data_IF_333999023126
#
_entry.id   IF_333999023126
#
_cell.length_a   1.000
_cell.length_b   1.000
_cell.length_c   1.000
_cell.angle_alpha   90.00
_cell.angle_beta   90.00
_cell.angle_gamma   90.00
#
_symmetry.space_group_name_H-M   'P 1'
#
loop_
_entity.id
_entity.type
_entity.pdbx_description
1 polymer ?
#
# COMPACT_ATOMS: atom_id res chain seq x y z
N UNK A 1 9.78 10.17 24.82
CA UNK A 1 9.69 10.58 23.87
C UNK A 1 9.65 8.84 23.78
N UNK A 2 8.64 8.40 23.17
CA UNK A 2 8.18 6.92 22.60
C UNK A 2 8.81 6.67 20.99
N UNK A 3 9.26 5.50 20.70
CA UNK A 3 9.52 5.05 19.79
C UNK A 3 8.36 4.67 19.05
N UNK A 4 8.27 4.92 17.51
CA UNK A 4 6.57 4.43 17.42
C UNK A 4 6.97 3.00 17.25
N UNK A 5 5.87 2.26 17.99
CA UNK A 5 6.33 0.69 17.72
C UNK A 5 5.25 0.14 16.21
N UNK A 6 6.64 -0.72 15.71
CA UNK A 6 5.93 -1.12 14.67
C UNK A 6 5.06 -2.01 15.19
N UNK A 7 3.78 -1.91 14.56
CA UNK A 7 2.75 -2.53 14.78
C UNK A 7 2.89 -4.16 13.75
N UNK A 8 3.47 -5.40 14.98
CA UNK A 8 3.60 -6.47 14.49
C UNK A 8 2.70 -6.70 12.99
N UNK A 9 1.87 -6.52 12.37
CA UNK A 9 0.97 -6.77 11.51
C UNK A 9 1.74 -5.70 10.19
N UNK A 10 2.49 -4.90 11.06
CA UNK A 10 3.89 -4.01 9.52
C UNK A 10 4.68 -4.92 9.32
N UNK A 11 5.28 -5.62 10.30
CA UNK A 11 6.49 -6.05 10.33
C UNK A 11 6.75 -7.25 9.08
N UNK A 12 5.66 -8.01 8.60
CA UNK A 12 5.81 -8.61 7.60
C UNK A 12 5.76 -8.30 6.08
N UNK A 13 5.07 -7.06 5.71
CA UNK A 13 4.75 -6.50 4.83
C UNK A 13 5.87 -6.07 3.88
N UNK A 14 6.87 -5.61 4.13
CA UNK A 14 7.63 -5.07 3.22
C UNK A 14 7.60 -4.23 2.02
N UNK A 15 6.53 -2.99 1.58
CA UNK A 15 6.00 -2.89 0.54
C UNK A 15 7.37 -1.89 -0.19
N UNK A 16 7.45 -2.01 -1.55
CA UNK A 16 8.38 -1.51 -2.30
C UNK A 16 9.04 -2.45 -3.46
N UNK A 17 8.22 -3.31 -3.29
CA UNK A 17 8.98 -4.17 -4.84
C UNK A 17 8.33 -3.71 -6.17
N UNK A 18 6.72 -3.27 -5.89
CA UNK A 18 6.47 -2.04 -6.92
C UNK A 18 5.85 -1.55 -6.94
N UNK A 19 5.77 -0.12 -7.61
CA UNK A 19 5.20 1.24 -6.72
C UNK A 19 4.17 2.04 -7.80
N UNK A 20 3.39 2.08 -7.55
CA UNK A 20 2.49 3.02 -8.52
C UNK A 20 1.53 4.43 -7.55
N UNK A 21 1.11 5.13 -8.09
CA UNK A 21 0.26 6.37 -7.16
C UNK A 21 -0.61 6.99 -8.48
N UNK A 22 -1.74 7.37 -7.41
CA UNK A 22 -2.73 9.12 -8.10
C UNK A 22 -3.37 9.35 -6.85
N UNK A 23 -3.64 10.35 -7.41
CA UNK A 23 -4.39 11.49 -7.04
C UNK A 23 -5.85 11.26 -7.18
N UNK A 24 -6.64 10.61 -7.10
CA UNK A 24 -7.57 10.29 -6.95
C UNK A 24 -8.63 8.76 -6.63
N UNK A 25 -7.54 7.86 -6.69
CA UNK A 25 -7.60 6.30 -6.48
C UNK A 25 -8.68 5.95 -5.14
N UNK A 26 -8.07 6.63 -4.23
CA UNK A 26 -9.27 6.41 -3.16
C UNK A 26 -10.16 7.26 -2.68
N UNK A 27 -9.90 8.53 -2.44
CA UNK A 27 -10.57 10.07 -2.73
C UNK A 27 -10.30 10.71 -3.74
N UNK A 28 -10.88 11.34 -4.27
CA UNK A 28 -11.04 12.76 -5.30
C UNK A 28 -9.74 13.46 -4.80
N UNK A 29 -8.54 14.14 -5.51
CA UNK A 29 -7.87 14.75 -4.83
C UNK A 29 -6.88 14.62 -3.94
N UNK A 30 -7.37 13.53 -3.76
CA UNK A 30 -6.27 12.84 -2.79
C UNK A 30 -5.04 11.88 -2.83
N UNK A 31 -3.51 12.28 -2.88
CA UNK A 31 -2.45 11.37 -3.45
C UNK A 31 -2.95 10.03 -2.07
N UNK A 32 -2.83 9.09 -3.02
CA UNK A 32 -2.83 7.54 -2.64
C UNK A 32 -1.34 6.49 -3.67
N UNK A 33 -0.54 6.38 -2.32
CA UNK A 33 0.43 5.64 -3.67
C UNK A 33 0.16 3.79 -3.09
N UNK A 34 0.52 3.43 -4.17
CA UNK A 34 0.39 1.47 -3.79
C UNK A 34 1.48 1.00 -4.11
N UNK A 35 1.46 0.35 -2.91
CA UNK A 35 2.68 -0.51 -2.85
C UNK A 35 2.98 -1.86 -3.32
N UNK A 36 3.28 -2.88 -4.12
CA UNK A 36 3.18 -4.09 -4.05
C UNK A 36 4.41 -4.75 -2.97
N UNK A 37 4.18 -5.98 -2.11
CA UNK A 37 4.63 -6.29 -1.27
C UNK A 37 4.24 -8.46 -1.53
N UNK A 38 5.14 -8.83 -2.62
CA UNK A 38 4.80 -10.10 -3.06
C UNK A 38 5.22 -11.16 -2.18
N UNK A 39 6.10 -10.57 -1.18
CA UNK A 39 6.46 -11.78 0.16
C UNK A 39 5.83 -11.42 1.32
N UNK A 40 5.06 -10.17 1.60
CA UNK A 40 3.63 -10.34 2.54
C UNK A 40 2.82 -11.54 2.98
N UNK A 41 2.68 -11.13 4.31
CA UNK A 41 1.92 -12.34 4.56
C UNK A 41 2.15 -13.87 3.80
N UNK A 42 3.24 -13.99 3.56
CA UNK A 42 3.99 -16.17 2.75
C UNK A 42 3.10 -15.71 1.63
N UNK A 43 2.12 -15.06 1.06
CA UNK A 43 1.27 -15.50 0.01
C UNK A 43 1.99 -14.22 -1.21
N UNK A 44 1.81 -12.65 -0.18
CA UNK A 44 1.68 -11.47 -1.32
C UNK A 44 0.29 -10.37 -0.61
N UNK A 45 1.21 -9.23 -0.61
CA UNK A 45 -0.19 -8.15 -0.11
C UNK A 45 0.42 -7.06 -1.13
N UNK A 46 -0.89 -6.23 -1.27
CA UNK A 46 -0.94 -4.87 -1.93
C UNK A 46 -1.35 -3.87 -0.52
N UNK A 47 -0.14 -2.50 -0.52
CA UNK A 47 -0.57 -1.51 0.23
C UNK A 47 -0.72 -0.24 -0.23
N UNK A 48 -2.31 0.36 0.23
CA UNK A 48 -2.11 2.15 0.02
C UNK A 48 -2.04 2.73 0.84
N UNK A 49 -1.14 3.54 0.59
CA UNK A 49 -0.97 4.20 1.87
C UNK A 49 -1.10 6.12 1.16
N UNK A 50 -1.40 6.78 2.34
CA UNK A 50 -1.10 8.21 2.04
C UNK A 50 -0.66 8.66 3.24
N UNK A 51 0.34 10.44 2.32
CA UNK A 51 0.71 11.37 3.54
C UNK A 51 0.23 11.38 4.74
N UNK A 52 0.84 11.38 5.78
CA UNK A 52 0.02 11.39 6.90
C UNK A 52 0.46 13.39 7.11
N UNK A 53 -1.35 13.21 7.77
CA UNK A 53 -1.71 14.16 8.04
C UNK A 53 -0.56 15.43 9.25
N UNK A 54 -0.27 14.45 9.77
CA UNK A 54 0.87 15.14 11.21
C UNK A 54 1.93 15.57 10.92
N UNK A 55 2.67 14.33 10.33
CA UNK A 55 4.16 13.54 10.20
C UNK A 55 4.13 13.78 8.80
N UNK A 56 4.29 14.94 8.01
CA UNK A 56 4.54 14.98 6.32
C UNK A 56 5.78 14.20 5.69
N UNK A 57 6.31 13.54 6.50
CA UNK A 57 7.68 12.71 5.89
C UNK A 57 7.13 11.11 6.03
N UNK A 58 6.35 10.84 6.73
CA UNK A 58 5.69 9.41 7.09
C UNK A 58 4.45 9.08 6.22
N UNK A 59 4.72 8.15 5.70
CA UNK A 59 3.36 7.50 5.17
C UNK A 59 2.72 6.97 5.78
N UNK A 60 1.38 7.26 6.26
CA UNK A 60 0.21 6.06 6.85
C UNK A 60 -0.21 5.32 5.94
N UNK A 61 -0.57 4.22 5.99
CA UNK A 61 -1.22 2.72 5.87
C UNK A 61 -2.71 3.37 5.93
N UNK A 62 -3.26 3.16 4.52
CA UNK A 62 -4.97 3.13 4.19
C UNK A 62 -5.99 1.49 4.19
N UNK A 63 -4.80 1.30 3.48
CA UNK A 63 -5.85 -0.26 3.02
C UNK A 63 -4.75 -1.89 2.74
N UNK A 64 -4.96 -2.17 3.18
CA UNK A 64 -3.95 -3.81 2.55
C UNK A 64 -4.94 -4.81 2.35
N UNK A 65 -4.81 -5.10 0.97
CA UNK A 65 -5.51 -6.04 0.43
C UNK A 65 -4.14 -7.63 0.41
N UNK A 66 -4.85 -8.50 0.84
CA UNK A 66 -3.88 -9.64 1.14
C UNK A 66 -4.68 -11.05 -0.13
N UNK A 67 -3.75 -11.33 -1.09
CA UNK A 67 -3.62 -12.87 -1.28
C UNK A 67 -4.36 -14.21 -0.63
N UNK A 68 -5.58 -14.82 -0.44
CA UNK A 68 -5.93 -16.10 -0.01
C UNK A 68 -4.95 -17.25 -0.33
N UNK A 69 -4.49 -17.43 -1.67
CA UNK A 69 -3.52 -18.20 -2.16
C UNK A 69 -2.16 -18.43 -1.82
N UNK A 70 -1.29 -19.35 -1.66
CA UNK A 70 0.10 -19.40 -1.01
C UNK A 70 1.11 -19.00 -2.43
N UNK A 71 1.89 -18.51 -2.37
CA UNK A 71 3.19 -18.52 -3.09
C UNK A 71 2.71 -17.85 -4.25
N UNK A 72 1.55 -16.70 -4.35
CA UNK A 72 0.74 -16.16 -5.89
C UNK A 72 1.93 -14.73 -6.19
N UNK A 73 2.78 -14.63 -5.30
CA UNK A 73 3.46 -13.39 -5.72
C UNK A 73 2.64 -12.35 -6.04
N UNK A 74 1.60 -12.10 -5.11
CA UNK A 74 0.75 -10.76 -5.02
C UNK A 74 0.97 -9.71 -5.05
N UNK A 75 1.04 -8.36 -5.67
CA UNK A 75 1.57 -7.30 -6.11
C UNK A 75 3.00 -7.26 -6.01
N UNK A 76 3.62 -8.22 -6.90
CA UNK A 76 4.61 -8.52 -8.02
C UNK A 76 4.50 -7.25 -8.88
N UNK A 77 3.67 -6.88 -9.27
CA UNK A 77 3.49 -5.83 -10.54
C UNK A 77 1.57 -5.02 -9.83
N UNK A 78 2.25 -3.98 -10.60
CA UNK A 78 1.01 -2.73 -9.72
C UNK A 78 0.92 -1.82 -10.80
N UNK A 79 -0.52 -1.34 -11.27
CA UNK A 79 -0.89 -0.52 -12.19
C UNK A 79 -1.68 0.53 -11.27
N UNK A 80 -2.12 1.30 -11.49
CA UNK A 80 -3.36 2.38 -11.36
C UNK A 80 -3.70 2.89 -12.71
N UNK A 81 -4.99 2.55 -13.05
CA UNK A 81 -5.60 2.79 -14.18
C UNK A 81 -6.93 3.84 -13.71
N UNK A 82 -7.70 4.83 -13.87
CA UNK A 82 -8.47 4.97 -14.19
C UNK A 82 -9.75 4.58 -16.14
N UNK A 83 -10.37 3.23 -15.24
CA UNK A 83 -10.95 2.79 -16.81
C UNK A 83 -12.52 3.44 -16.88
N UNK A 84 -13.14 4.40 -16.07
CA UNK A 84 -14.34 4.56 -16.49
C UNK A 84 -14.08 6.10 -16.31
N UNK A 85 -13.09 6.92 -16.24
CA UNK A 85 -12.69 8.26 -16.91
C UNK A 85 -13.46 9.00 -15.81
N UNK A 86 -13.91 8.94 -14.49
CA UNK A 86 -14.21 10.15 -13.39
C UNK A 86 -13.16 10.31 -12.29
N UNK A 87 -11.84 9.64 -12.78
CA UNK A 87 -10.55 10.15 -12.29
C UNK A 87 -10.47 10.29 -10.82
#
# INVERSE_FOLDING_TARGET
MLTPRCDERLSALRPGFSVDSSTALVRQGELTIVSGAPRGGYSGQVVFMKPDATAKRNLAIELVLSEPGLASSFGYDVAVVDLNGDG
#
